data_IF_573892699349
#
_entry.id   IF_573892699349
#
_cell.length_a   1.000
_cell.length_b   1.000
_cell.length_c   1.000
_cell.angle_alpha   90.00
_cell.angle_beta   90.00
_cell.angle_gamma   90.00
#
_symmetry.space_group_name_H-M   'P 1'
#
loop_
_entity.id
_entity.type
_entity.pdbx_description
1 polymer ?
#
# COMPACT_ATOMS: atom_id res chain seq x y z
N UNK A 1 19.19 -14.37 -35.81
CA UNK A 1 17.87 -13.29 -36.18
C UNK A 1 18.16 -12.42 -34.65
N UNK A 2 18.92 -11.00 -35.07
CA UNK A 2 18.38 -10.17 -34.00
C UNK A 2 17.66 -10.09 -33.17
N UNK A 3 17.43 -10.88 -31.95
CA UNK A 3 16.81 -10.23 -30.83
C UNK A 3 16.69 -8.42 -30.56
N UNK A 4 15.77 -7.71 -30.70
CA UNK A 4 16.18 -6.34 -31.11
C UNK A 4 15.81 -6.25 -29.31
N UNK A 5 16.90 -5.88 -28.36
CA UNK A 5 16.52 -5.67 -27.39
C UNK A 5 15.96 -4.47 -27.28
N UNK A 6 14.38 -4.81 -26.87
CA UNK A 6 13.50 -3.40 -27.41
C UNK A 6 13.85 -3.24 -25.37
N UNK A 7 14.01 -1.48 -25.02
CA UNK A 7 14.85 -1.05 -23.81
C UNK A 7 13.10 -1.51 -23.06
N UNK A 8 13.30 -1.80 -21.75
CA UNK A 8 12.13 -2.19 -21.00
C UNK A 8 11.64 -0.47 -20.85
N UNK A 9 10.18 -0.72 -20.81
CA UNK A 9 9.38 0.54 -20.73
C UNK A 9 7.86 0.07 -20.45
N UNK A 10 7.54 1.52 -19.85
CA UNK A 10 5.93 1.18 -19.54
C UNK A 10 5.18 0.61 -20.08
N UNK A 11 5.48 1.11 -21.28
CA UNK A 11 5.04 0.44 -22.46
C UNK A 11 4.60 -1.19 -22.31
N UNK A 12 5.98 -1.74 -22.52
CA UNK A 12 6.09 -3.28 -21.91
C UNK A 12 5.73 -3.90 -21.02
N UNK A 13 5.91 -3.19 -20.21
CA UNK A 13 4.59 -3.83 -19.29
C UNK A 13 3.21 -3.70 -19.49
N UNK A 14 2.42 -2.76 -19.88
CA UNK A 14 1.09 -2.99 -20.27
C UNK A 14 1.26 -4.04 -21.70
N UNK A 15 2.31 -4.47 -22.51
CA UNK A 15 2.36 -5.24 -23.35
C UNK A 15 2.21 -7.01 -22.95
N UNK A 16 2.85 -6.86 -21.40
CA UNK A 16 2.74 -7.74 -21.17
C UNK A 16 1.42 -8.85 -21.51
N UNK A 17 1.50 -10.35 -21.26
CA UNK A 17 0.25 -10.97 -22.23
C UNK A 17 -0.53 -11.46 -20.94
N UNK A 18 -1.77 -10.64 -21.22
CA UNK A 18 -3.38 -10.52 -19.88
C UNK A 18 -2.98 -9.44 -18.89
N UNK A 19 -1.87 -8.20 -19.09
CA UNK A 19 -1.06 -7.92 -17.91
C UNK A 19 -2.29 -6.16 -18.13
N UNK A 20 -2.26 -5.06 -19.37
CA UNK A 20 -3.43 -4.65 -19.08
C UNK A 20 -4.97 -5.29 -18.38
N UNK A 21 -5.56 -6.27 -19.31
CA UNK A 21 -7.15 -6.94 -18.77
C UNK A 21 -6.90 -6.73 -16.65
N UNK A 22 -5.54 -7.77 -16.29
CA UNK A 22 -5.86 -7.47 -15.22
C UNK A 22 -5.62 -6.54 -14.50
N UNK A 23 -4.80 -5.72 -14.83
CA UNK A 23 -4.19 -4.32 -13.71
C UNK A 23 -5.43 -3.70 -13.69
N UNK A 24 -6.44 -3.48 -15.11
CA UNK A 24 -7.71 -2.29 -15.59
C UNK A 24 -8.49 -2.69 -14.41
N UNK A 25 -8.63 -3.89 -14.43
CA UNK A 25 -9.55 -5.07 -13.73
C UNK A 25 -9.19 -5.06 -12.23
N UNK A 26 -8.31 -5.07 -11.70
CA UNK A 26 -7.69 -4.57 -10.13
C UNK A 26 -8.29 -3.05 -9.98
N UNK A 27 -7.93 -1.96 -10.41
CA UNK A 27 -7.90 -0.96 -11.09
C UNK A 27 -9.41 -0.19 -10.37
N UNK A 28 -10.36 -0.57 -11.23
CA UNK A 28 -11.98 -0.78 -10.96
C UNK A 28 -12.10 -0.90 -9.68
N UNK A 29 -11.85 -2.15 -9.42
CA UNK A 29 -11.84 -2.84 -8.13
C UNK A 29 -11.50 -1.75 -6.93
N UNK A 30 -10.20 -1.43 -6.88
CA UNK A 30 -9.91 -0.42 -5.86
C UNK A 30 -10.09 0.50 -5.75
N UNK A 31 -10.72 1.19 -7.00
CA UNK A 31 -11.43 2.59 -6.97
C UNK A 31 -12.50 2.78 -5.72
N UNK A 32 -13.20 1.55 -5.65
CA UNK A 32 -13.90 1.23 -4.37
C UNK A 32 -13.25 1.61 -3.09
N UNK A 33 -12.16 1.71 -2.90
CA UNK A 33 -10.91 1.91 -1.46
C UNK A 33 -10.85 3.35 -1.43
N UNK A 34 -10.68 4.01 -2.69
CA UNK A 34 -10.83 5.77 -2.74
C UNK A 34 -12.15 6.25 -2.33
N UNK A 35 -12.85 5.88 -3.05
CA UNK A 35 -14.30 6.37 -2.77
C UNK A 35 -15.01 5.87 -1.55
N UNK A 36 -14.75 4.72 -0.57
CA UNK A 36 -15.49 4.39 0.01
C UNK A 36 -15.08 5.16 1.52
N UNK A 37 -14.10 5.88 1.35
CA UNK A 37 -14.28 6.70 3.21
C UNK A 37 -14.87 8.23 3.02
N UNK A 38 -14.77 8.64 2.32
CA UNK A 38 -15.57 10.42 2.04
C UNK A 38 -16.81 9.51 1.77
N UNK A 39 -17.04 8.55 1.13
CA UNK A 39 -18.96 8.10 1.21
C UNK A 39 -19.45 7.58 2.45
N UNK A 40 -18.66 7.04 2.87
CA UNK A 40 -19.01 6.28 4.62
C UNK A 40 -19.28 7.59 5.15
N UNK A 41 -18.17 8.02 5.25
CA UNK A 41 -18.54 9.43 6.12
C UNK A 41 -19.37 10.33 6.20
N UNK A 42 -19.68 10.62 4.38
CA UNK A 42 -20.88 11.68 4.86
C UNK A 42 -22.01 10.87 4.50
N UNK A 43 -22.05 9.45 4.15
CA UNK A 43 -23.43 8.47 4.32
C UNK A 43 -24.37 8.48 6.17
N UNK A 44 -22.90 8.14 6.67
CA UNK A 44 -23.33 8.07 8.29
C UNK A 44 -23.63 9.24 8.99
N UNK A 45 -22.68 10.24 8.61
CA UNK A 45 -23.09 11.60 9.15
C UNK A 45 -24.31 12.30 8.84
N UNK A 46 -24.71 11.83 8.08
CA UNK A 46 -26.36 12.70 7.25
C UNK A 46 -27.34 11.34 8.08
N UNK A 47 -27.06 10.16 8.11
CA UNK A 47 -28.15 9.58 8.95
C UNK A 47 -28.43 9.82 10.22
N UNK A 48 -27.14 10.10 10.88
CA UNK A 48 -26.99 9.83 12.17
C UNK A 48 -27.06 11.85 12.75
N UNK A 49 -26.88 12.89 12.43
CA UNK A 49 -26.51 13.70 12.15
C UNK A 49 -25.40 14.01 13.15
N UNK A 50 -24.73 13.22 13.20
CA UNK A 50 -23.08 13.84 13.89
C UNK A 50 -21.73 12.80 13.34
N UNK A 51 -20.66 13.98 12.95
CA UNK A 51 -19.69 13.83 12.47
C UNK A 51 -18.92 13.30 13.23
N UNK A 52 -18.96 13.41 14.57
CA UNK A 52 -18.12 12.51 15.74
C UNK A 52 -18.77 10.62 15.55
N UNK A 53 -19.39 10.89 15.60
CA UNK A 53 -20.68 9.11 15.15
C UNK A 53 -19.98 8.79 14.12
N UNK A 54 -19.88 9.60 12.98
CA UNK A 54 -19.34 8.66 11.19
C UNK A 54 -18.07 8.88 11.62
N UNK A 55 -16.90 9.69 12.39
CA UNK A 55 -15.75 10.07 12.35
C UNK A 55 -15.21 8.92 13.32
N UNK A 56 -15.60 7.91 14.62
CA UNK A 56 -15.45 6.63 15.38
C UNK A 56 -16.10 5.39 14.11
N UNK A 57 -17.26 5.17 13.35
CA UNK A 57 -17.37 4.32 12.64
C UNK A 57 -16.23 4.45 11.60
N UNK A 58 -16.43 5.58 10.67
CA UNK A 58 -14.74 5.28 9.81
C UNK A 58 -13.49 4.85 10.47
N UNK A 59 -13.27 5.01 11.83
CA UNK A 59 -11.84 4.73 12.45
C UNK A 59 -11.81 3.17 12.43
N UNK A 60 -13.39 2.53 13.02
CA UNK A 60 -13.46 1.07 13.38
C UNK A 60 -13.11 0.46 12.06
N UNK A 61 -13.72 1.15 10.59
CA UNK A 61 -13.87 0.32 9.60
C UNK A 61 -12.48 0.60 9.35
N UNK A 62 -11.58 1.69 9.52
CA UNK A 62 -10.36 1.57 8.90
C UNK A 62 -9.52 0.53 10.08
N UNK A 63 -9.52 0.67 11.16
CA UNK A 63 -8.89 -0.47 11.84
C UNK A 63 -8.93 -1.74 11.57
N UNK A 64 -10.02 -2.60 11.38
CA UNK A 64 -10.56 -3.73 10.92
C UNK A 64 -9.65 -4.11 9.14
N UNK A 65 -10.17 -2.80 8.41
CA UNK A 65 -9.50 -3.31 7.29
C UNK A 65 -8.04 -3.15 7.06
N UNK A 66 -7.35 -2.72 7.73
CA UNK A 66 -5.82 -2.37 8.14
C UNK A 66 -4.89 -3.50 8.62
N UNK A 67 -5.65 -3.77 10.00
CA UNK A 67 -5.35 -4.63 11.24
C UNK A 67 -5.40 -6.46 10.46
N UNK A 68 -6.70 -6.73 10.34
CA UNK A 68 -7.12 -7.79 9.32
C UNK A 68 -6.43 -8.12 8.20
N UNK A 69 -5.68 -7.31 7.38
CA UNK A 69 -5.04 -7.27 5.97
C UNK A 69 -4.35 -8.60 5.78
N UNK A 70 -3.08 -8.56 6.65
CA UNK A 70 -2.13 -9.42 6.64
C UNK A 70 -2.91 -11.33 6.68
N UNK A 71 -4.21 -11.22 7.14
CA UNK A 71 -4.74 -12.62 7.41
C UNK A 71 -5.59 -12.94 6.28
N UNK A 72 -6.05 -12.08 5.61
CA UNK A 72 -6.98 -11.77 4.31
C UNK A 72 -6.10 -12.59 3.31
N UNK A 73 -4.75 -11.76 3.49
CA UNK A 73 -3.84 -11.91 2.37
C UNK A 73 -3.37 -13.69 2.72
N UNK A 74 -3.07 -14.14 3.73
CA UNK A 74 -2.65 -15.34 4.05
C UNK A 74 -3.62 -16.34 3.61
N UNK A 75 -4.81 -16.02 3.78
CA UNK A 75 -6.03 -16.76 2.93
C UNK A 75 -5.65 -16.86 1.72
N UNK A 76 -5.41 -15.35 0.88
CA UNK A 76 -5.03 -15.69 -0.74
C UNK A 76 -4.06 -16.34 -0.90
N UNK A 77 -3.04 -16.11 -0.11
CA UNK A 77 -2.20 -17.03 -0.81
C UNK A 77 -2.38 -18.65 -0.07
N UNK A 78 -2.91 -19.00 0.62
CA UNK A 78 -3.73 -20.32 0.85
C UNK A 78 -4.96 -21.16 -0.28
N UNK A 79 -5.81 -20.08 -0.26
CA UNK A 79 -6.50 -20.75 -1.38
C UNK A 79 -6.69 -20.21 -2.50
N UNK A 80 -5.77 -19.41 -3.21
CA UNK A 80 -5.64 -18.71 -4.55
C UNK A 80 -6.41 -17.50 -4.49
N UNK A 81 -5.86 -16.84 -5.49
CA UNK A 81 -6.69 -15.62 -5.46
C UNK A 81 -8.44 -15.62 -5.95
N UNK A 82 -8.90 -16.24 -6.99
CA UNK A 82 -10.25 -16.96 -6.72
C UNK A 82 -11.05 -17.58 -5.81
N UNK A 83 -10.56 -17.98 -4.79
CA UNK A 83 -11.34 -18.72 -4.18
C UNK A 83 -11.42 -17.95 -2.91
N UNK A 84 -10.70 -16.99 -2.58
CA UNK A 84 -10.49 -16.24 -1.53
C UNK A 84 -10.65 -15.16 -1.94
N UNK A 85 -10.89 -14.52 -3.05
CA UNK A 85 -11.06 -12.53 -3.31
C UNK A 85 -12.54 -12.87 -3.35
N UNK A 86 -13.65 -13.54 -4.25
CA UNK A 86 -14.71 -13.50 -4.67
C UNK A 86 -15.76 -13.52 -2.98
N UNK A 87 -15.36 -14.22 -1.95
CA UNK A 87 -16.55 -14.40 -1.10
C UNK A 87 -15.76 -13.27 -0.50
N UNK A 88 -14.80 -12.71 0.00
CA UNK A 88 -14.43 -11.17 0.86
C UNK A 88 -15.61 -10.20 -0.04
N UNK A 89 -15.09 -10.20 -1.49
CA UNK A 89 -15.59 -9.22 -1.95
C UNK A 89 -17.01 -9.20 -2.28
N UNK A 90 -17.79 -10.34 -2.02
CA UNK A 90 -19.34 -10.72 -2.07
C UNK A 90 -19.72 -10.24 -0.86
N UNK A 91 -19.31 -10.63 -0.04
CA UNK A 91 -19.40 -9.78 1.84
C UNK A 91 -19.09 -8.81 1.84
N UNK A 92 -17.69 -8.10 1.58
CA UNK A 92 -17.65 -6.35 1.41
C UNK A 92 -18.83 -5.59 0.57
N UNK A 93 -18.90 -5.99 -0.40
CA UNK A 93 -20.07 -5.50 -1.56
C UNK A 93 -21.02 -5.46 -0.87
N UNK A 94 -21.95 -6.76 -0.40
CA UNK A 94 -22.92 -6.71 0.31
C UNK A 94 -23.61 -6.19 1.81
N UNK A 95 -22.05 -6.19 2.36
CA UNK A 95 -22.23 -5.17 3.49
C UNK A 95 -22.14 -3.68 3.03
N UNK A 96 -21.74 -3.15 2.09
CA UNK A 96 -21.65 -2.12 1.46
C UNK A 96 -23.18 -1.39 1.21
N UNK A 97 -23.24 -2.55 0.60
CA UNK A 97 -24.95 -2.22 -0.24
C UNK A 97 -25.97 -2.17 1.25
N UNK A 98 -25.85 -3.07 2.52
CA UNK A 98 -26.34 -2.89 3.21
C UNK A 98 -26.31 -1.46 4.42
N UNK A 99 -24.94 -1.07 3.81
CA UNK A 99 -24.98 0.73 4.76
C UNK A 99 -25.54 1.70 3.94
N UNK A 100 -25.21 1.20 2.77
CA UNK A 100 -26.03 2.25 2.09
C UNK A 100 -27.39 2.40 1.90
N UNK A 101 -27.99 1.54 1.94
CA UNK A 101 -29.61 1.23 1.85
C UNK A 101 -30.00 1.69 3.41
N UNK A 102 -29.26 1.13 4.46
CA UNK A 102 -29.25 1.72 5.97
C UNK A 102 -29.22 3.82 5.78
N UNK A 103 -28.20 4.12 5.23
CA UNK A 103 -27.94 5.25 5.19
C UNK A 103 -28.49 6.08 4.18
N UNK A 104 -29.62 5.26 3.52
CA UNK A 104 -30.49 6.28 2.36
C UNK A 104 -31.34 7.00 2.88
N UNK A 105 -31.80 6.74 4.13
CA UNK A 105 -32.83 7.65 5.23
C UNK A 105 -32.01 7.94 6.08
N UNK A 106 -32.22 9.41 6.68
CA UNK A 106 -32.05 9.79 8.46
C UNK A 106 -32.92 8.61 9.22
N UNK A 107 -32.15 8.70 10.19
CA UNK A 107 -32.58 7.54 11.89
C UNK A 107 -32.05 5.98 12.19
N UNK A 108 -31.34 5.52 11.31
CA UNK A 108 -31.07 4.38 11.62
C UNK A 108 -29.56 4.22 12.70
N UNK A 109 -29.82 3.20 13.53
CA UNK A 109 -28.92 3.40 15.16
C UNK A 109 -27.58 3.33 14.49
N UNK A 110 -26.57 4.26 15.02
CA UNK A 110 -25.62 4.45 14.83
C UNK A 110 -24.41 3.24 15.21
N UNK A 111 -25.35 2.10 16.70
CA UNK A 111 -24.51 0.91 16.65
C UNK A 111 -24.77 -0.13 15.41
N UNK A 112 -25.90 -0.10 14.85
CA UNK A 112 -26.16 -0.86 13.33
C UNK A 112 -25.13 -0.54 12.61
N UNK A 113 -24.91 0.75 11.99
CA UNK A 113 -24.18 1.41 11.22
C UNK A 113 -22.86 1.09 11.30
N UNK A 114 -22.06 1.23 13.04
CA UNK A 114 -21.06 0.89 12.97
C UNK A 114 -20.51 -0.66 13.32
N UNK A 115 -21.07 -1.79 13.30
CA UNK A 115 -21.14 -3.29 13.42
C UNK A 115 -21.22 -3.77 11.89
N UNK A 116 -21.80 -2.86 10.95
CA UNK A 116 -22.04 -2.69 9.69
C UNK A 116 -20.87 -2.69 8.81
N UNK A 117 -20.37 -1.78 9.07
CA UNK A 117 -19.06 -0.68 9.27
C UNK A 117 -18.10 -1.84 9.09
N UNK A 118 -17.61 -2.06 10.49
CA UNK A 118 -16.85 -2.86 11.03
C UNK A 118 -16.49 -4.66 10.62
N UNK A 119 -17.94 -5.00 10.07
CA UNK A 119 -17.98 -5.97 9.42
C UNK A 119 -17.41 -5.65 8.06
N UNK A 120 -17.75 -4.70 7.11
CA UNK A 120 -17.07 -4.75 6.11
C UNK A 120 -15.82 -4.31 5.53
N UNK A 121 -14.90 -3.55 7.03
CA UNK A 121 -13.85 -3.28 6.99
C UNK A 121 -13.20 -4.85 7.22
N UNK A 122 -14.07 -5.65 8.20
CA UNK A 122 -13.26 -7.32 7.91
C UNK A 122 -12.85 -7.70 6.82
N UNK A 123 -13.68 -7.49 5.93
CA UNK A 123 -14.32 -8.39 4.55
C UNK A 123 -13.16 -7.81 3.33
N UNK A 124 -13.11 -6.78 3.46
CA UNK A 124 -12.20 -6.01 2.53
C UNK A 124 -11.20 -6.68 1.67
N UNK A 125 -11.72 -6.98 0.17
CA UNK A 125 -10.21 -7.73 -0.63
C UNK A 125 -8.70 -7.09 -0.49
N UNK A 126 -7.85 -7.58 -0.50
CA UNK A 126 -6.45 -7.61 -0.23
C UNK A 126 -6.26 -7.02 -1.95
N UNK A 127 -6.80 -6.36 -2.88
CA UNK A 127 -6.82 -6.62 -4.33
C UNK A 127 -5.36 -5.40 -4.61
N UNK A 128 -4.69 -4.86 -3.84
CA UNK A 128 -3.43 -4.37 -3.83
C UNK A 128 -2.26 -5.27 -3.63
N UNK A 129 -2.12 -6.19 -2.65
CA UNK A 129 -1.08 -6.86 -2.34
C UNK A 129 -1.25 -7.95 -3.28
N UNK A 130 -2.54 -8.90 -3.70
CA UNK A 130 -2.91 -9.63 -4.98
C UNK A 130 -2.07 -9.51 -5.74
N UNK A 131 -2.41 -8.16 -6.56
CA UNK A 131 -1.85 -7.21 -7.97
C UNK A 131 -0.47 -7.49 -8.22
N UNK A 132 0.24 -7.17 -6.97
CA UNK A 132 1.57 -7.21 -7.27
C UNK A 132 2.38 -8.28 -6.86
N UNK A 133 1.59 -8.98 -6.10
CA UNK A 133 2.16 -10.42 -6.56
C UNK A 133 1.77 -11.43 -7.92
N UNK A 134 0.59 -11.02 -8.58
CA UNK A 134 0.73 -11.13 -9.68
C UNK A 134 1.38 -11.17 -11.18
N UNK A 135 2.05 -9.00 -10.47
CA UNK A 135 2.82 -8.48 -11.33
C UNK A 135 4.18 -9.39 -11.13
N UNK A 136 4.62 -9.93 -9.92
CA UNK A 136 5.59 -11.04 -9.85
C UNK A 136 5.99 -12.05 -10.51
N UNK A 137 4.54 -12.65 -10.99
CA UNK A 137 4.44 -13.92 -11.65
C UNK A 137 4.37 -13.86 -13.23
N UNK A 138 3.85 -12.60 -13.74
CA UNK A 138 3.96 -12.55 -15.01
C UNK A 138 4.81 -11.66 -15.57
N UNK A 139 6.10 -10.99 -14.62
CA UNK A 139 7.22 -10.43 -15.39
C UNK A 139 8.42 -10.72 -14.23
N UNK A 140 9.35 -11.90 -15.30
CA UNK A 140 10.48 -12.21 -14.60
C UNK A 140 11.49 -11.35 -14.84
N UNK A 141 12.03 -10.12 -15.69
CA UNK A 141 12.92 -9.29 -15.67
C UNK A 141 12.35 -8.64 -14.88
N UNK A 142 13.54 -7.93 -13.77
CA UNK A 142 13.71 -7.45 -12.13
C UNK A 142 13.20 -5.95 -12.79
N UNK A 143 13.94 -5.40 -14.24
CA UNK A 143 13.59 -4.11 -14.45
C UNK A 143 12.40 -3.57 -14.96
N UNK A 144 11.32 -4.44 -15.28
CA UNK A 144 10.42 -4.17 -16.15
C UNK A 144 9.55 -4.80 -14.71
N UNK A 145 9.60 -5.44 -13.68
CA UNK A 145 8.96 -5.68 -12.86
C UNK A 145 8.71 -4.49 -12.24
N UNK A 146 10.30 -3.69 -11.76
CA UNK A 146 10.27 -2.35 -10.96
C UNK A 146 9.14 -1.43 -11.83
N UNK A 147 9.27 -1.38 -13.31
CA UNK A 147 8.16 -0.34 -13.35
C UNK A 147 7.12 -1.09 -13.46
N UNK A 148 6.72 -2.13 -13.68
CA UNK A 148 5.32 -2.48 -12.98
C UNK A 148 4.99 -2.26 -11.69
N UNK A 149 5.64 -1.88 -10.59
CA UNK A 149 5.49 -1.51 -9.18
C UNK A 149 5.28 -0.58 -8.71
N UNK A 150 6.30 0.43 -10.03
CA UNK A 150 6.05 1.69 -9.81
C UNK A 150 4.93 2.40 -10.34
N UNK A 151 4.44 1.92 -11.96
CA UNK A 151 3.04 2.11 -12.28
C UNK A 151 2.35 2.05 -11.13
N UNK A 152 1.90 0.54 -10.72
CA UNK A 152 0.77 0.09 -9.77
C UNK A 152 0.72 1.27 -8.71
N UNK A 153 1.87 1.54 -8.00
CA UNK A 153 1.67 2.71 -7.12
C UNK A 153 1.07 4.32 -7.32
N UNK A 154 1.85 4.86 -8.88
CA UNK A 154 1.38 5.83 -9.36
C UNK A 154 -0.38 5.79 -9.56
N UNK A 155 -0.70 4.16 -9.96
CA UNK A 155 -2.13 4.32 -10.55
C UNK A 155 -3.14 4.06 -9.28
N UNK A 156 -2.39 3.61 -7.89
CA UNK A 156 -2.96 4.09 -6.30
C UNK A 156 -3.00 4.65 -6.25
N UNK A 157 -2.03 6.23 -5.98
CA UNK A 157 -2.41 7.51 -5.52
C UNK A 157 -3.56 7.89 -6.54
N UNK A 158 -3.45 8.05 -7.95
CA UNK A 158 -4.50 8.93 -8.64
C UNK A 158 -6.13 8.03 -8.23
N UNK A 159 -6.22 6.56 -8.26
CA UNK A 159 -7.02 6.31 -7.45
C UNK A 159 -7.42 6.77 -5.81
N UNK A 160 -6.52 7.00 -4.93
CA UNK A 160 -6.83 8.08 -3.86
C UNK A 160 -7.44 9.78 -4.10
N UNK A 161 -6.67 10.42 -4.84
CA UNK A 161 -6.98 11.63 -5.61
C UNK A 161 -8.60 11.58 -6.40
N UNK A 162 -8.89 10.66 -7.11
CA UNK A 162 -10.21 10.58 -7.75
C UNK A 162 -11.16 10.01 -6.91
N UNK A 163 -11.15 9.12 -6.26
CA UNK A 163 -12.01 8.75 -5.40
C UNK A 163 -13.04 9.90 -4.74
N UNK A 164 -12.65 10.61 -4.33
CA UNK A 164 -13.03 11.68 -3.10
C UNK A 164 -13.46 12.22 -4.20
N UNK A 165 -13.18 13.36 -5.50
CA UNK A 165 -13.04 13.65 -6.35
C UNK A 165 -14.94 13.15 -7.04
N UNK A 166 -14.87 12.09 -7.30
CA UNK A 166 -16.14 11.17 -7.55
C UNK A 166 -17.38 11.26 -6.60
N UNK A 167 -17.21 10.90 -5.45
CA UNK A 167 -18.18 10.87 -4.19
C UNK A 167 -18.63 12.02 -4.29
N UNK A 168 -17.71 13.38 -4.37
CA UNK A 168 -18.25 15.03 -4.32
C UNK A 168 -19.21 15.29 -5.98
N UNK A 169 -18.86 15.07 -6.65
CA UNK A 169 -19.84 14.99 -7.93
C UNK A 169 -20.99 13.94 -7.81
N UNK A 170 -21.22 13.25 -6.98
CA UNK A 170 -22.14 12.14 -7.04
C UNK A 170 -23.00 12.79 -6.30
N UNK A 171 -22.75 13.18 -5.05
CA UNK A 171 -23.55 13.93 -3.88
C UNK A 171 -23.74 15.26 -4.64
N UNK A 172 -23.43 15.94 -5.36
CA UNK A 172 -23.99 16.72 -6.13
C UNK A 172 -25.75 16.51 -6.60
N UNK A 173 -25.71 15.09 -7.35
CA UNK A 173 -26.73 14.28 -7.47
C UNK A 173 -27.76 13.88 -6.77
N UNK A 174 -26.88 13.11 -5.81
CA UNK A 174 -27.51 12.20 -5.34
C UNK A 174 -27.23 11.93 -3.71
N UNK A 175 -28.12 11.25 -2.56
CA UNK A 175 -28.04 11.42 -1.15
C UNK A 175 -26.13 10.13 -1.04
N UNK A 176 -25.19 10.60 -0.50
CA UNK A 176 -23.91 9.95 -0.20
C UNK A 176 -24.17 8.78 0.01
N UNK A 177 -24.95 8.09 0.36
CA UNK A 177 -25.46 7.03 0.28
C UNK A 177 -25.15 6.20 -1.09
N UNK A 178 -25.05 6.45 -2.18
CA UNK A 178 -25.01 6.41 -3.25
C UNK A 178 -23.65 6.01 -3.85
N UNK A 179 -22.67 6.86 -2.93
CA UNK A 179 -21.31 6.65 -3.50
C UNK A 179 -21.02 5.55 -2.86
N UNK A 180 -22.04 4.71 -1.55
CA UNK A 180 -21.24 3.60 -1.29
C UNK A 180 -22.01 2.53 -1.72
N UNK A 181 -23.08 2.47 -2.43
CA UNK A 181 -23.62 1.57 -3.46
C UNK A 181 -22.55 1.70 -4.54
N UNK A 182 -21.92 2.66 -5.31
CA UNK A 182 -21.21 2.36 -6.25
C UNK A 182 -19.87 2.30 -5.84
N UNK A 183 -19.34 2.33 -4.83
CA UNK A 183 -18.18 2.03 -4.08
C UNK A 183 -18.69 -0.04 -4.01
N UNK A 184 -19.41 -0.18 -3.43
CA UNK A 184 -19.92 -1.60 -3.97
C UNK A 184 -20.13 -2.45 -5.01
N UNK A 185 -20.53 -1.83 -5.78
CA UNK A 185 -20.53 -2.34 -7.31
C UNK A 185 -19.02 -2.72 -7.89
N UNK A 186 -18.27 -1.23 -7.67
CA UNK A 186 -17.11 -1.18 -8.29
C UNK A 186 -15.91 -2.42 -7.87
N UNK A 187 -16.32 -2.76 -6.64
CA UNK A 187 -15.51 -3.70 -5.87
C UNK A 187 -15.73 -5.25 -5.90
N UNK A 188 -17.01 -5.14 -6.26
CA UNK A 188 -17.99 -6.38 -6.96
C UNK A 188 -17.40 -7.17 -8.21
N UNK A 189 -17.68 -5.86 -9.21
CA UNK A 189 -17.22 -6.13 -10.95
C UNK A 189 -15.73 -6.21 -10.79
N UNK A 190 -15.17 -4.94 -10.13
CA UNK A 190 -13.84 -5.47 -10.66
C UNK A 190 -12.63 -6.50 -10.21
N UNK A 191 -13.37 -7.32 -8.74
CA UNK A 191 -13.16 -8.74 -8.40
C UNK A 191 -13.65 -9.72 -9.42
N UNK A 192 -14.32 -9.62 -9.86
CA UNK A 192 -14.84 -10.75 -10.49
C UNK A 192 -14.05 -10.66 -11.85
N UNK A 193 -13.74 -9.23 -12.20
CA UNK A 193 -13.11 -8.96 -13.62
C UNK A 193 -11.74 -9.91 -13.55
N UNK A 194 -11.03 -9.32 -12.38
CA UNK A 194 -9.67 -9.76 -11.99
C UNK A 194 -9.94 -11.35 -11.83
N UNK A 195 -10.45 -12.07 -11.22
CA UNK A 195 -10.01 -13.14 -10.90
C UNK A 195 -10.66 -14.11 -12.18
N UNK A 196 -11.09 -13.49 -12.97
CA UNK A 196 -11.83 -14.42 -13.96
C UNK A 196 -10.35 -14.18 -15.50
N UNK A 197 -9.32 -13.07 -14.81
CA UNK A 197 -8.17 -12.56 -15.70
C UNK A 197 -7.25 -14.02 -15.87
N UNK A 198 -6.82 -14.29 -17.10
CA UNK A 198 -6.04 -15.38 -17.33
C UNK A 198 -5.04 -15.39 -16.42
N UNK A 199 -4.38 -14.38 -16.30
CA UNK A 199 -3.28 -14.31 -16.00
C UNK A 199 -3.11 -14.80 -14.10
N UNK A 200 -4.62 -14.16 -13.57
CA UNK A 200 -4.49 -14.91 -11.94
C UNK A 200 -4.88 -15.80 -12.18
N UNK A 201 -5.34 -16.90 -13.19
CA UNK A 201 -5.87 -18.62 -13.56
C UNK A 201 -4.35 -18.99 -13.14
N UNK A 202 -3.68 -18.43 -13.93
CA UNK A 202 -2.09 -19.61 -14.00
C UNK A 202 -1.43 -19.41 -12.87
N UNK A 203 -1.11 -18.00 -11.75
CA UNK A 203 -0.51 -18.15 -10.33
C UNK A 203 -1.43 -19.08 -9.62
N UNK A 204 -3.11 -19.26 -9.53
CA UNK A 204 -3.35 -20.18 -8.60
C UNK A 204 -3.03 -21.83 -8.90
N UNK A 205 -2.41 -22.09 -10.17
CA UNK A 205 -2.20 -23.12 -10.35
C UNK A 205 -0.84 -23.25 -10.30
N UNK A 206 0.39 -22.96 -10.42
CA UNK A 206 1.36 -22.40 -9.52
C UNK A 206 1.81 -22.86 -7.99
N UNK A 207 1.06 -22.24 -7.79
CA UNK A 207 1.11 -21.76 -5.73
C UNK A 207 0.30 -22.98 -5.09
N UNK A 208 -0.65 -24.08 -5.96
CA UNK A 208 -1.11 -25.73 -6.04
C UNK A 208 0.11 -26.62 -5.91
N UNK A 209 1.03 -26.03 -6.11
CA UNK A 209 2.11 -27.48 -6.65
C UNK A 209 3.28 -27.28 -5.60
N UNK A 210 3.48 -25.82 -5.03
CA UNK A 210 4.01 -25.33 -4.40
C UNK A 210 3.61 -25.69 -3.01
N UNK A 211 3.68 -26.48 -1.86
CA UNK A 211 3.45 -26.71 -0.56
C UNK A 211 4.49 -26.70 0.44
N UNK A 212 5.50 -25.48 -0.06
CA UNK A 212 6.78 -25.21 1.09
C UNK A 212 6.12 -24.28 2.38
N UNK A 213 7.01 -25.00 2.86
CA UNK A 213 6.34 -24.88 4.37
C UNK A 213 6.48 -22.66 4.46
N UNK A 214 5.31 -22.03 4.73
CA UNK A 214 4.66 -20.67 4.54
C UNK A 214 5.05 -20.02 6.01
N UNK A 215 6.62 -19.82 5.93
CA UNK A 215 7.23 -19.08 6.52
C UNK A 215 7.19 -17.52 6.08
N UNK A 216 6.97 -16.37 6.75
CA UNK A 216 7.52 -15.08 6.09
C UNK A 216 8.74 -15.01 6.82
N UNK A 217 9.70 -15.07 6.30
CA UNK A 217 11.38 -14.78 6.13
C UNK A 217 11.43 -13.65 6.85
N UNK A 218 12.29 -13.75 7.77
CA UNK A 218 13.15 -12.26 8.70
C UNK A 218 13.42 -11.22 8.27
N UNK A 219 13.42 -11.62 6.49
CA UNK A 219 13.46 -10.41 5.52
C UNK A 219 12.81 -9.53 5.40
N UNK A 220 11.40 -9.61 5.46
CA UNK A 220 10.53 -8.92 5.59
C UNK A 220 9.83 -7.84 6.83
N UNK A 221 10.90 -7.73 7.40
CA UNK A 221 11.39 -7.00 8.69
C UNK A 221 11.72 -5.32 8.02
N UNK A 222 12.68 -5.42 7.32
CA UNK A 222 13.52 -4.75 7.20
C UNK A 222 12.34 -3.43 6.26
N UNK A 223 11.57 -4.29 5.24
CA UNK A 223 10.42 -3.24 4.57
C UNK A 223 9.61 -2.82 5.28
N UNK A 224 8.47 -3.08 6.13
CA UNK A 224 7.86 -3.29 7.21
C UNK A 224 8.13 -1.83 8.18
N UNK A 225 9.77 -2.19 8.44
CA UNK A 225 9.89 -1.26 9.57
C UNK A 225 10.26 0.30 8.54
N UNK A 226 11.05 0.42 7.48
CA UNK A 226 10.89 1.39 6.10
C UNK A 226 9.81 2.13 6.15
N UNK A 227 8.39 1.34 6.01
CA UNK A 227 7.11 1.41 5.63
C UNK A 227 6.26 2.05 6.24
N UNK A 228 6.48 1.65 7.80
CA UNK A 228 5.75 2.46 8.77
C UNK A 228 6.77 3.84 9.44
N UNK A 229 8.09 3.65 9.17
CA UNK A 229 8.04 4.93 9.36
C UNK A 229 8.11 6.35 8.24
N UNK A 230 8.01 5.76 6.76
CA UNK A 230 7.09 6.31 5.83
C UNK A 230 5.94 6.80 6.00
N UNK A 231 5.01 6.09 6.31
CA UNK A 231 3.73 6.14 6.72
C UNK A 231 3.46 6.99 7.79
N UNK A 232 4.22 6.78 8.82
CA UNK A 232 4.59 8.19 10.34
C UNK A 232 5.15 8.89 9.84
N UNK A 233 5.89 9.46 8.88
CA UNK A 233 6.09 10.81 8.39
C UNK A 233 4.83 11.31 7.67
N UNK A 234 4.19 10.65 6.96
CA UNK A 234 3.36 11.35 6.17
C UNK A 234 1.80 11.48 6.74
N UNK A 235 1.49 10.69 7.43
CA UNK A 235 0.36 11.03 8.48
C UNK A 235 0.90 12.48 9.45
N UNK A 236 1.86 12.52 10.21
CA UNK A 236 2.37 13.58 10.58
C UNK A 236 2.44 14.79 10.18
N UNK A 237 2.76 15.04 8.71
CA UNK A 237 2.74 15.83 7.67
C UNK A 237 1.64 16.54 7.04
N UNK A 238 -0.21 15.59 6.97
CA UNK A 238 -1.07 15.85 7.12
C UNK A 238 -1.26 17.32 8.37
N UNK A 239 -1.07 16.91 9.27
CA UNK A 239 -1.66 17.71 10.41
C UNK A 239 -0.88 19.00 10.34
N UNK A 240 0.98 18.63 10.09
CA UNK A 240 1.88 19.94 10.18
C UNK A 240 1.76 20.84 8.98
N UNK A 241 0.94 20.73 8.14
CA UNK A 241 0.74 21.41 6.69
C UNK A 241 -0.34 22.29 6.79
N UNK A 242 -1.36 21.75 7.47
CA UNK A 242 -2.77 22.30 8.18
C UNK A 242 -2.67 23.10 9.16
N UNK A 243 -1.56 22.95 9.95
CA UNK A 243 -1.58 23.80 10.92
C UNK A 243 -0.77 25.31 10.89
N UNK A 244 0.17 24.61 9.97
CA UNK A 244 1.51 25.85 9.44
C UNK A 244 0.28 26.89 8.23
N UNK A 245 -0.77 26.56 7.62
CA UNK A 245 -1.26 27.33 6.81
C UNK A 245 -2.46 27.86 7.89
N UNK A 246 -2.86 27.45 8.92
CA UNK A 246 -3.97 28.26 10.09
C UNK A 246 -3.12 29.13 10.61
N UNK A 247 -1.81 28.97 10.90
CA UNK A 247 -0.90 30.04 11.55
C UNK A 247 -0.63 30.96 11.00
N UNK A 248 -0.76 31.29 9.69
CA UNK A 248 -0.37 31.68 8.36
C UNK A 248 -1.90 32.54 8.17
N UNK A 249 -3.27 32.56 7.88
CA UNK A 249 -4.15 32.85 8.00
C UNK A 249 -4.00 32.51 6.37
N UNK A 250 -3.78 31.12 5.77
CA UNK A 250 -4.35 30.79 5.01
C UNK A 250 -5.44 29.89 4.09
N UNK A 251 -6.07 29.53 4.01
CA UNK A 251 -7.38 28.60 3.79
C UNK A 251 -7.42 27.00 3.34
N UNK A 252 -8.31 26.79 2.92
CA UNK A 252 -8.05 24.89 3.39
C UNK A 252 -7.96 24.93 1.60
N UNK A 253 -8.17 25.79 0.87
CA UNK A 253 -8.11 25.69 -0.45
C UNK A 253 -6.48 25.61 -0.48
N UNK A 254 -5.67 26.45 -0.28
CA UNK A 254 -4.10 26.40 -0.27
C UNK A 254 -3.59 24.63 0.09
N UNK A 255 -4.22 24.35 1.51
CA UNK A 255 -3.71 23.27 2.05
C UNK A 255 -4.15 22.02 0.94
N UNK A 256 -4.71 22.11 0.31
CA UNK A 256 -5.52 21.31 -0.67
C UNK A 256 -4.29 21.07 -2.27
N UNK A 257 -3.82 22.80 -2.23
CA UNK A 257 -2.96 23.02 -2.99
C UNK A 257 -1.46 22.06 -2.68
N UNK A 258 -1.33 22.22 -1.69
CA UNK A 258 0.08 21.65 -1.00
C UNK A 258 0.25 20.11 -1.42
N UNK A 259 -1.22 19.43 -0.96
CA UNK A 259 -1.43 17.86 -1.27
C UNK A 259 -1.43 17.58 -2.35
N UNK A 260 -2.24 18.25 -3.48
CA UNK A 260 -2.01 17.76 -4.88
C UNK A 260 -0.04 18.13 -4.86
N UNK A 261 0.51 18.79 -4.43
CA UNK A 261 2.05 18.92 -4.93
C UNK A 261 3.08 18.11 -4.73
N UNK A 262 2.39 17.44 -3.25
CA UNK A 262 2.90 16.44 -2.49
C UNK A 262 2.57 15.01 -3.31
N UNK A 263 1.55 15.02 -3.94
CA UNK A 263 1.36 13.75 -4.82
C UNK A 263 1.70 13.90 -6.44
N UNK A 264 1.71 15.29 -7.06
CA UNK A 264 2.25 14.86 -7.99
C UNK A 264 3.91 14.97 -7.93
N UNK A 265 4.47 15.51 -7.16
CA UNK A 265 6.14 14.58 -6.17
C UNK A 265 6.34 13.37 -6.26
N UNK A 266 5.21 12.74 -5.70
CA UNK A 266 5.07 11.25 -5.54
C UNK A 266 4.99 10.34 -6.71
N UNK A 267 4.26 11.29 -8.03
CA UNK A 267 3.92 10.63 -9.01
C UNK A 267 5.33 10.61 -10.12
N UNK A 268 5.58 11.66 -9.83
CA UNK A 268 7.01 11.84 -10.98
C UNK A 268 7.60 11.23 -10.36
N UNK A 269 8.56 11.11 -9.00
CA UNK A 269 9.42 10.15 -8.40
C UNK A 269 8.91 8.81 -8.44
N UNK A 270 7.71 8.31 -8.66
CA UNK A 270 7.49 7.04 -8.95
C UNK A 270 7.74 6.93 -10.55
N UNK A 271 7.48 6.92 -11.36
CA UNK A 271 7.44 7.23 -12.56
C UNK A 271 9.26 7.34 -13.08
N UNK A 272 9.90 8.35 -13.15
CA UNK A 272 11.50 8.78 -12.74
C UNK A 272 11.89 7.08 -12.12
N UNK A 273 11.46 6.90 -10.76
CA UNK A 273 12.48 5.70 -10.34
C UNK A 273 12.06 4.61 -11.15
N UNK A 274 11.49 4.42 -11.47
CA UNK A 274 10.97 2.73 -12.70
C UNK A 274 11.55 2.66 -13.44
N UNK A 275 11.66 4.28 -14.33
CA UNK A 275 12.38 4.45 -15.31
C UNK A 275 13.43 4.26 -15.85
N UNK A 276 14.70 4.35 -14.47
CA UNK A 276 16.03 4.47 -13.94
C UNK A 276 16.50 2.95 -13.82
N UNK A 277 17.64 2.80 -15.01
CA UNK A 277 18.38 1.08 -13.98
C UNK A 277 19.58 1.30 -13.25
N UNK A 278 18.96 1.03 -12.09
CA UNK A 278 19.53 1.05 -10.63
C UNK A 278 20.71 0.11 -10.63
N UNK A 279 22.30 0.93 -10.29
CA UNK A 279 23.14 -0.50 -10.36
C UNK A 279 22.99 -1.25 -8.95
N UNK A 280 22.67 -0.16 -7.82
CA UNK A 280 22.28 -0.66 -6.85
C UNK A 280 21.21 -1.59 -6.66
N UNK A 281 21.21 -2.85 -5.34
CA UNK A 281 20.42 -3.30 -4.88
C UNK A 281 18.96 -2.70 -4.11
N UNK A 282 18.17 -3.40 -4.53
CA UNK A 282 16.58 -3.03 -3.49
C UNK A 282 16.83 -2.66 -2.09
N UNK A 283 17.81 -3.26 -1.29
CA UNK A 283 17.92 -3.49 0.19
C UNK A 283 18.76 -2.02 0.55
N UNK A 284 20.04 -1.81 -0.29
CA UNK A 284 20.32 -0.41 -0.15
C UNK A 284 19.67 0.73 -0.48
N UNK A 285 19.31 0.75 -1.50
CA UNK A 285 18.09 1.96 -2.11
C UNK A 285 16.99 2.09 -1.36
N UNK A 286 16.56 1.26 -0.66
CA UNK A 286 15.34 1.42 0.76
C UNK A 286 15.53 2.42 1.89
N UNK A 287 17.05 1.83 2.46
CA UNK A 287 16.90 2.77 3.23
C UNK A 287 17.24 4.42 3.24
N UNK A 288 18.00 4.26 2.03
CA UNK A 288 18.45 5.83 1.25
C UNK A 288 17.65 6.55 0.32
N UNK A 289 16.18 6.10 0.16
CA UNK A 289 14.79 6.63 -0.04
C UNK A 289 14.32 7.25 0.96
N UNK A 290 14.19 6.14 2.20
CA UNK A 290 13.39 6.65 3.56
C UNK A 290 14.84 7.74 4.03
N UNK A 291 15.62 7.62 3.89
CA UNK A 291 16.13 9.30 4.45
C UNK A 291 16.05 10.32 3.18
N UNK A 292 16.19 10.25 1.59
CA UNK A 292 16.00 11.27 1.20
C UNK A 292 14.02 11.90 1.61
N UNK A 293 13.52 10.76 1.90
CA UNK A 293 12.21 11.89 2.74
C UNK A 293 11.89 12.47 4.15
N UNK A 294 12.89 11.64 4.51
CA UNK A 294 13.03 12.10 5.95
C UNK A 294 13.80 13.50 6.18
N UNK A 295 14.79 13.97 5.72
CA UNK A 295 15.38 14.58 5.01
C UNK A 295 14.99 15.88 4.69
N UNK A 296 14.04 15.88 3.63
CA UNK A 296 13.25 16.50 2.80
C UNK A 296 11.99 17.21 3.68
N UNK A 297 11.81 16.69 4.45
CA UNK A 297 10.55 17.06 5.66
C UNK A 297 11.46 17.87 6.79
N UNK A 298 12.54 17.00 7.31
CA UNK A 298 13.45 18.14 8.38
C UNK A 298 13.92 19.52 7.82
N UNK A 299 13.87 19.34 6.44
CA UNK A 299 14.37 20.82 5.88
C UNK A 299 12.90 21.89 5.38
N UNK A 300 12.07 21.31 5.18
CA UNK A 300 10.33 21.64 5.57
C UNK A 300 9.93 22.42 6.62
N UNK A 301 10.45 21.79 8.02
CA UNK A 301 10.23 22.60 8.94
C UNK A 301 11.15 24.21 8.57
N UNK A 302 11.81 24.34 7.96
CA UNK A 302 12.99 25.59 8.32
C UNK A 302 12.18 26.28 7.18
N UNK A 303 10.78 26.15 6.24
CA UNK A 303 10.39 26.73 5.44
C UNK A 303 10.11 28.48 5.97
N UNK A 304 10.32 29.81 5.53
CA UNK A 304 10.01 30.68 5.94
C UNK A 304 8.66 31.16 5.16
N UNK A 305 7.92 30.56 3.95
CA UNK A 305 6.63 30.67 3.59
C UNK A 305 6.40 29.35 3.27
N UNK A 306 4.92 29.93 2.48
CA UNK A 306 4.23 28.76 1.67
C UNK A 306 4.81 27.82 0.36
N UNK A 307 5.60 28.92 -0.37
CA UNK A 307 6.27 28.45 -1.55
C UNK A 307 7.33 27.91 -1.30
N UNK A 308 8.44 28.42 -0.10
CA UNK A 308 9.36 27.36 0.21
C UNK A 308 9.10 25.96 0.80
N UNK A 309 7.66 25.95 1.34
CA UNK A 309 7.14 24.82 2.40
C UNK A 309 6.78 23.88 1.20
N UNK A 310 5.79 24.13 0.04
CA UNK A 310 5.41 23.66 -1.43
C UNK A 310 6.34 23.03 -1.94
N UNK A 311 7.52 23.32 -1.92
CA UNK A 311 8.93 23.41 -2.63
C UNK A 311 9.36 21.86 -1.71
N UNK A 312 9.51 22.18 -0.81
CA UNK A 312 10.20 20.91 0.20
C UNK A 312 9.27 19.44 0.36
N UNK A 313 7.85 20.01 0.63
CA UNK A 313 6.85 19.12 0.33
C UNK A 313 6.85 18.30 -0.85
N UNK A 314 6.80 18.65 -2.12
CA UNK A 314 7.07 18.36 -3.20
C UNK A 314 8.49 17.54 -3.49
N UNK A 315 9.58 18.23 -2.70
CA UNK A 315 10.79 16.95 -2.77
C UNK A 315 10.64 15.58 -1.54
N UNK A 316 10.06 16.34 -0.73
CA UNK A 316 9.41 15.08 -0.16
C UNK A 316 8.60 13.84 -0.91
N UNK A 317 7.62 14.57 -1.21
CA UNK A 317 6.46 13.27 -2.32
C UNK A 317 7.46 12.65 -3.24
N UNK A 318 8.90 13.55 -3.85
CA UNK A 318 9.38 12.62 -5.12
C UNK A 318 10.03 11.15 -4.06
N UNK A 319 9.90 11.14 -2.95
CA UNK A 319 10.72 10.00 -2.40
C UNK A 319 9.21 9.23 -1.74
N UNK A 320 8.52 9.02 -1.76
CA UNK A 320 7.32 8.62 -1.46
C UNK A 320 7.14 7.17 -2.32
N UNK A 321 6.77 7.23 -3.64
CA UNK A 321 6.28 5.95 -4.18
C UNK A 321 7.68 5.22 -4.60
N UNK A 322 8.75 6.00 -4.86
CA UNK A 322 10.43 5.21 -4.76
C UNK A 322 10.49 4.60 -3.94
N UNK A 323 10.11 5.08 -1.97
CA UNK A 323 10.26 3.87 -0.94
C UNK A 323 9.06 2.69 -0.95
N UNK A 324 7.96 3.24 -1.26
CA UNK A 324 7.08 2.31 -1.17
C UNK A 324 7.32 1.27 -2.31
N UNK A 325 7.31 2.09 -3.39
CA UNK A 325 7.48 0.60 -4.47
C UNK A 325 8.69 0.21 -4.15
N UNK A 326 10.06 0.11 -3.63
CA UNK A 326 11.69 -0.45 -3.29
C UNK A 326 11.05 -1.38 -2.32
N UNK A 327 9.96 -0.82 -1.08
CA UNK A 327 9.68 -1.60 0.16
C UNK A 327 9.17 -2.97 -0.18
N UNK A 328 8.07 -2.43 -1.42
CA UNK A 328 7.29 -4.01 -1.93
C UNK A 328 8.08 -4.97 -2.65
N UNK A 329 9.06 -4.35 -3.61
CA UNK A 329 9.74 -5.30 -4.14
C UNK A 329 10.97 -6.25 -3.00
N UNK A 330 11.14 -5.50 -1.88
CA UNK A 330 12.03 -6.48 -1.06
C UNK A 330 11.34 -6.89 -0.08
N UNK A 331 9.82 -6.64 0.26
CA UNK A 331 8.99 -7.85 0.30
C UNK A 331 8.81 -8.91 -0.41
N UNK A 332 8.55 -8.67 -1.84
CA UNK A 332 8.32 -9.51 -2.56
C UNK A 332 9.51 -10.64 -2.85
N UNK A 333 11.01 -10.08 -2.73
CA UNK A 333 11.98 -11.12 -3.04
C UNK A 333 12.48 -11.99 -1.31
N UNK A 334 11.91 -11.10 -0.75
CA UNK A 334 12.21 -12.00 0.82
C UNK A 334 10.98 -12.84 1.13
N UNK A 335 9.89 -12.83 0.51
CA UNK A 335 8.43 -13.90 0.80
C UNK A 335 9.23 -15.37 0.15
N UNK A 336 8.87 -15.75 0.98
CA UNK A 336 8.82 -17.63 0.17
C UNK A 336 7.48 -17.47 -0.64
N UNK A 337 7.67 -18.94 -1.50
CA UNK A 337 6.94 -19.08 -2.33
C UNK A 337 5.25 -19.45 -1.59
N UNK A 338 4.35 -18.28 -2.42
CA UNK A 338 3.06 -18.68 -1.66
C UNK A 338 3.14 -17.76 -0.35
N UNK A 339 3.49 -16.61 -0.14
CA UNK A 339 3.27 -16.03 1.02
C UNK A 339 3.66 -14.57 0.26
N UNK A 340 3.96 -14.27 -1.06
CA UNK A 340 3.83 -13.29 -1.45
C UNK A 340 2.75 -11.86 -0.52
N UNK A 341 1.23 -12.51 -0.99
CA UNK A 341 0.42 -11.48 -1.25
C UNK A 341 0.41 -11.04 0.26
N UNK A 342 0.78 -11.80 1.48
CA UNK A 342 0.59 -11.28 2.25
C UNK A 342 1.77 -11.15 2.98
N UNK A 343 2.89 -10.74 2.16
CA UNK A 343 3.97 -10.15 2.47
C UNK A 343 3.88 -8.25 1.86
N UNK A 344 3.11 -8.23 1.07
CA UNK A 344 3.03 -7.02 0.48
C UNK A 344 1.76 -6.42 1.46
N UNK A 345 0.81 -7.34 1.97
CA UNK A 345 0.19 -6.74 3.05
C UNK A 345 0.63 -6.64 4.48
N UNK A 346 1.67 -6.96 5.06
CA UNK A 346 2.06 -6.53 5.57
C UNK A 346 2.91 -5.60 5.50
N UNK A 347 3.27 -4.72 4.42
CA UNK A 347 3.80 -3.01 3.84
C UNK A 347 2.70 -2.47 3.81
N UNK A 348 1.72 -2.96 3.94
CA UNK A 348 0.69 -2.11 3.05
C UNK A 348 -0.35 -1.50 4.67
N UNK A 349 0.09 -2.52 5.44
CA UNK A 349 -0.39 -2.32 6.97
C UNK A 349 0.60 -1.48 8.22
N UNK A 350 1.78 -1.59 7.96
CA UNK A 350 2.57 -1.01 8.11
C UNK A 350 2.34 0.98 7.92
N UNK A 351 2.42 0.71 6.70
CA UNK A 351 2.05 2.19 5.76
C UNK A 351 1.20 3.00 6.77
N UNK A 352 -0.23 1.82 6.79
CA UNK A 352 -1.58 2.58 7.18
C UNK A 352 -1.89 2.87 8.56
N UNK A 353 -0.51 1.92 9.20
CA UNK A 353 -0.28 2.01 10.95
C UNK A 353 0.40 3.39 11.11
N UNK A 354 1.31 3.49 10.56
CA UNK A 354 2.17 4.88 10.18
C UNK A 354 1.37 5.70 10.17
N UNK A 355 0.82 6.34 8.93
CA UNK A 355 0.23 7.25 8.91
C UNK A 355 -0.99 7.72 10.15
N UNK A 356 -1.62 6.39 10.10
CA UNK A 356 -2.81 6.70 11.81
C UNK A 356 -2.14 7.47 13.17
N UNK A 357 -0.42 6.77 13.31
CA UNK A 357 0.16 6.97 14.48
C UNK A 357 0.48 8.40 14.22
N UNK A 358 1.02 8.19 13.19
CA UNK A 358 2.16 9.65 12.65
C UNK A 358 0.87 10.71 12.87
N UNK A 359 -0.41 10.56 12.51
CA UNK A 359 -1.24 11.81 12.39
C UNK A 359 -1.63 11.88 14.01
N UNK A 360 -1.65 11.07 14.90
CA UNK A 360 -2.62 11.33 15.94
C UNK A 360 -1.17 11.92 17.09
N UNK A 361 0.39 11.33 16.59
CA UNK A 361 0.87 11.78 17.35
C UNK A 361 1.35 13.55 17.06
N UNK A 362 1.06 13.49 15.85
CA UNK A 362 1.68 15.44 15.54
C UNK A 362 -0.23 16.15 16.15
N UNK A 363 -1.11 15.57 15.94
CA UNK A 363 -2.06 16.19 16.67
C UNK A 363 -1.81 16.31 18.02
N UNK A 364 -1.30 15.38 19.13
CA UNK A 364 -0.93 15.66 20.48
C UNK A 364 0.33 17.26 20.69
N UNK A 365 1.10 16.91 19.17
CA UNK A 365 2.02 18.12 19.51
C UNK A 365 1.65 19.22 19.27
N UNK A 366 0.98 18.90 18.19
CA UNK A 366 0.68 20.32 17.56
C UNK A 366 0.03 21.79 18.78
N UNK A 367 0.51 22.75 18.77
CA UNK A 367 0.07 23.27 19.49
C UNK A 367 1.23 23.53 21.11
N UNK A 368 2.00 22.66 21.41
CA UNK A 368 2.53 22.80 21.89
C UNK A 368 4.42 22.65 21.57
N UNK A 369 4.35 22.33 20.39
CA UNK A 369 5.68 22.50 19.86
C UNK A 369 5.62 23.44 18.45
N UNK A 370 6.93 24.85 18.01
CA UNK A 370 7.04 25.06 17.51
C UNK A 370 7.14 23.95 16.19
N UNK A 371 6.42 24.58 15.08
CA UNK A 371 6.13 24.29 13.58
C UNK A 371 7.48 23.30 13.10
N UNK A 372 8.52 23.81 13.48
CA UNK A 372 9.89 23.31 12.73
C UNK A 372 9.93 22.15 13.82
N UNK A 373 10.12 21.95 14.85
CA UNK A 373 9.96 20.96 15.80
C UNK A 373 9.09 19.67 15.27
N UNK A 374 8.11 20.39 14.71
CA UNK A 374 7.16 18.93 14.34
C UNK A 374 7.28 18.47 13.08
N UNK A 375 8.08 19.52 11.89
CA UNK A 375 8.39 18.29 10.80
C UNK A 375 9.77 18.19 11.15
N UNK A 376 10.47 18.37 12.01
CA UNK A 376 12.01 17.17 12.63
C UNK A 376 11.69 16.59 12.70
N UNK A 377 10.57 16.49 13.70
CA UNK A 377 9.86 15.24 14.07
C UNK A 377 9.75 14.22 13.28
N UNK A 378 8.58 14.31 12.42
CA UNK A 378 7.89 13.81 11.44
C UNK A 378 9.27 13.48 10.42
N UNK A 379 10.11 14.02 9.79
CA UNK A 379 11.35 13.55 9.18
C UNK A 379 12.40 13.00 9.94
N UNK A 380 12.21 12.97 11.55
CA UNK A 380 12.84 12.20 12.21
C UNK A 380 12.23 10.25 11.99
N UNK A 381 10.90 9.93 11.92
CA UNK A 381 10.72 9.17 12.28
C UNK A 381 11.01 8.05 10.55
N UNK A 382 11.28 8.82 9.86
CA UNK A 382 11.68 8.35 8.55
C UNK A 382 13.50 8.13 8.47
N UNK A 383 14.08 8.60 9.18
CA UNK A 383 15.43 8.62 9.12
C UNK A 383 15.97 7.43 10.23
N UNK A 384 15.10 7.34 10.90
CA UNK A 384 15.43 6.70 12.38
C UNK A 384 14.49 5.13 11.67
N UNK A 385 14.11 5.04 10.73
CA UNK A 385 13.68 3.48 10.36
C UNK A 385 14.97 3.51 9.12
N UNK A 386 15.25 4.36 8.80
CA UNK A 386 15.88 4.36 7.44
C UNK A 386 17.53 3.74 8.08
N UNK A 387 18.16 4.44 9.45
CA UNK A 387 19.10 4.30 9.90
C UNK A 387 18.95 2.68 10.91
N UNK A 388 18.10 2.30 11.04
CA UNK A 388 17.70 1.02 11.63
C UNK A 388 17.57 0.14 10.35
N UNK A 389 17.34 0.18 9.26
CA UNK A 389 17.31 -0.57 8.31
C UNK A 389 19.22 -0.62 7.99
N UNK A 390 19.91 -0.04 7.63
CA UNK A 390 21.08 0.83 6.90
C UNK A 390 22.09 -0.29 7.66
N UNK A 391 21.63 -0.23 8.97
CA UNK A 391 22.68 -1.14 10.48
C UNK A 391 22.48 -2.60 9.76
N UNK A 392 21.39 -3.32 9.93
CA UNK A 392 20.78 -4.62 9.53
C UNK A 392 21.49 -4.96 8.31
N UNK A 393 21.64 -3.87 7.13
CA UNK A 393 21.75 -4.12 6.00
C UNK A 393 23.67 -4.36 6.05
N UNK A 394 23.86 -3.60 6.62
CA UNK A 394 25.37 -3.19 7.24
C UNK A 394 26.32 -4.76 7.75
N UNK A 395 25.30 -5.06 8.52
CA UNK A 395 25.86 -6.39 9.77
C UNK A 395 25.57 -7.43 8.28
N UNK A 396 25.08 -7.53 7.88
CA UNK A 396 24.25 -8.54 6.94
C UNK A 396 25.75 -8.87 5.79
N UNK A 397 25.84 -7.54 5.38
CA UNK A 397 27.02 -7.45 4.16
C UNK A 397 28.53 -8.27 5.10
N UNK A 398 28.64 -7.45 6.30
CA UNK A 398 30.07 -8.01 7.08
C UNK A 398 29.75 -9.20 7.23
N UNK A 399 29.14 -9.88 7.57
CA UNK A 399 28.92 -11.12 8.59
C UNK A 399 27.78 -11.87 7.57
N UNK A 400 28.62 -12.44 6.63
CA UNK A 400 27.46 -13.57 5.44
C UNK A 400 27.24 -14.60 6.17
N UNK A 401 25.72 -15.04 6.20
CA UNK A 401 25.70 -16.14 7.01
C UNK A 401 26.11 -16.78 6.05
N UNK A 402 26.91 -18.34 6.83
CA UNK A 402 27.45 -19.26 6.04
C UNK A 402 26.19 -19.96 5.27
N UNK A 403 26.26 -19.61 4.63
CA UNK A 403 24.80 -20.92 3.46
C UNK A 403 25.12 -22.08 3.78
N UNK A 404 23.73 -22.72 3.79
CA UNK A 404 23.64 -24.14 4.41
C UNK A 404 24.20 -25.29 3.12
N UNK A 405 24.97 -24.95 2.70
CA UNK A 405 25.97 -25.99 1.32
C UNK A 405 26.55 -26.59 2.14
N UNK A 406 26.78 -26.63 3.66
CA UNK A 406 27.05 -28.00 4.31
C UNK A 406 26.04 -29.02 4.65
N UNK A 407 24.76 -28.46 4.44
CA UNK A 407 23.80 -29.51 5.16
C UNK A 407 23.53 -30.21 3.62
N UNK A 408 23.06 -29.39 2.26
CA UNK A 408 23.00 -30.15 1.56
C UNK A 408 24.35 -31.42 0.85
N UNK A 409 25.41 -30.97 0.85
CA UNK A 409 26.51 -31.71 1.09
C UNK A 409 26.73 -32.55 2.12
N UNK A 410 26.08 -32.34 2.93
CA UNK A 410 26.22 -33.71 4.19
C UNK A 410 24.61 -34.65 4.16
N UNK A 411 23.25 -33.99 3.29
CA UNK A 411 22.56 -34.92 2.52
C UNK A 411 23.37 -35.42 1.81
N UNK A 412 23.58 -34.96 0.47
CA UNK A 412 23.93 -36.04 -0.38
C UNK A 412 24.98 -36.37 0.01
N UNK A 413 25.80 -36.62 0.80
CA UNK A 413 26.85 -37.82 0.99
C UNK A 413 25.92 -39.06 1.86
N UNK A 414 24.99 -38.44 2.70
CA UNK A 414 24.02 -39.52 3.64
C UNK A 414 23.44 -40.04 2.95
N UNK A 415 23.31 -39.53 1.58
CA UNK A 415 22.26 -40.27 0.51
C UNK A 415 23.02 -41.32 -0.45
N UNK A 416 24.34 -40.60 -0.61
CA UNK A 416 25.42 -41.69 -1.06
C UNK A 416 25.72 -43.01 -0.71
N UNK A 417 26.12 -42.67 0.40
CA UNK A 417 26.36 -43.60 1.57
C UNK A 417 25.24 -44.69 1.61
N UNK A 418 23.95 -44.38 1.37
CA UNK A 418 22.89 -44.88 1.96
C UNK A 418 22.87 -46.27 0.53
N UNK A 419 22.96 -45.17 -0.66
CA UNK A 419 22.77 -45.68 -1.68
C UNK A 419 24.22 -47.19 -2.11
N UNK A 420 24.88 -46.95 -1.24
CA UNK A 420 26.22 -47.65 -1.75
C UNK A 420 26.22 -48.57 -0.76
N UNK A 421 25.13 -48.93 0.64
CA UNK A 421 24.83 -49.77 1.53
C UNK A 421 23.70 -50.46 1.24
N UNK A 422 23.24 -50.54 0.26
CA UNK A 422 21.69 -51.34 -0.34
C UNK A 422 22.33 -51.90 -1.53
N UNK A 423 23.52 -51.58 -2.48
CA UNK A 423 23.63 -52.40 -3.46
C UNK A 423 24.97 -53.83 -2.86
N UNK A 424 25.17 -54.04 -1.73
CA UNK A 424 26.03 -54.94 -1.19
C UNK A 424 25.22 -56.08 -0.15
#
# INVERSE_FOLDING_TARGET
MSASSTRPSYAAVLRTPHATRTFTAALVGRLSYGMVSLAVLLAVSRATGSYAVAGIIMALFGAASVFLSPLRAALVDRHGPRRALLPMAALYAGLLGTLAAATWRPGAPAAVLGTVAVAAGACTPPLGPTMRAVWGELVTDRRLLQRAYSLDGVAEELLFVSGPLLVGVLVGFAPPAAGVAVSALLVGIGTLAFVTSPAVKGVAVRASRVRARRRIGRGIVQPVVVAAGVGLSLGAVDLLVLAFAEQRGHGDDTVAWIFAALSAGSAVGGLLYGAVEWRAGTRVRLPALAAGLGLSLAVAGLAPGLATLTGAVVCAGFFVAPALTTAYLVADESAAPGARVQAGAWVNTAVNAGISTGAAAAGLLVGRLPGEAGFALAGGAALLAAAAVAVTVAVETRYPRARPEKQEQQQEQEQGHAQEAGTA
#
